data_IF_076060075450
#
_entry.id   IF_076060075450
#
_cell.length_a   1.000
_cell.length_b   1.000
_cell.length_c   1.000
_cell.angle_alpha   90.00
_cell.angle_beta   90.00
_cell.angle_gamma   90.00
#
_symmetry.space_group_name_H-M   'P 1'
#
loop_
_entity.id
_entity.type
_entity.pdbx_description
1 polymer ?
#
# COMPACT_ATOMS: atom_id res chain seq x y z
N UNK A 1 33.05 77.12 -2.03
CA UNK A 1 32.74 76.54 -3.21
C UNK A 1 33.07 74.88 -2.64
N UNK A 2 31.69 74.91 -2.12
CA UNK A 2 31.26 73.35 -1.86
C UNK A 2 31.00 72.69 -3.11
N UNK A 3 31.50 71.34 -3.24
CA UNK A 3 30.94 70.28 -4.01
C UNK A 3 30.25 69.21 -3.17
N UNK A 4 29.12 69.36 -3.43
CA UNK A 4 28.03 67.68 -3.15
C UNK A 4 28.41 67.01 -4.11
N UNK A 5 28.86 65.31 -3.37
CA UNK A 5 29.03 64.58 -3.54
C UNK A 5 27.33 63.46 -3.62
N UNK A 6 26.92 63.33 -4.58
CA UNK A 6 25.28 62.72 -4.85
C UNK A 6 25.64 61.35 -4.77
N UNK A 7 25.85 60.50 -3.61
CA UNK A 7 25.75 59.06 -3.84
C UNK A 7 24.31 58.33 -4.11
N UNK A 8 24.33 57.64 -5.60
CA UNK A 8 23.21 57.15 -6.01
C UNK A 8 23.20 55.73 -5.28
N UNK A 9 22.30 55.23 -4.65
CA UNK A 9 21.72 53.81 -4.24
C UNK A 9 21.44 52.75 -5.70
N UNK A 10 22.38 51.91 -5.70
CA UNK A 10 21.79 50.71 -6.67
C UNK A 10 20.71 50.39 -5.98
N UNK A 11 19.67 49.88 -6.13
CA UNK A 11 18.50 49.09 -5.55
C UNK A 11 19.16 47.63 -6.99
N UNK A 12 19.91 46.66 -6.29
CA UNK A 12 19.26 45.41 -7.16
C UNK A 12 18.25 44.81 -6.39
N UNK A 13 17.52 45.25 -7.54
CA UNK A 13 16.27 44.10 -7.62
C UNK A 13 16.73 42.27 -7.58
N UNK A 14 16.40 42.07 -7.17
CA UNK A 14 16.80 40.19 -6.97
C UNK A 14 15.97 39.37 -7.53
N UNK A 15 15.64 39.71 -8.95
CA UNK A 15 14.90 38.87 -9.32
C UNK A 15 14.44 37.36 -8.70
N UNK A 16 13.89 36.90 -8.01
CA UNK A 16 13.43 35.46 -7.70
C UNK A 16 13.67 34.99 -8.79
N UNK A 17 13.68 34.23 -9.26
CA UNK A 17 13.12 33.24 -10.56
C UNK A 17 12.15 32.10 -9.93
N UNK A 18 11.04 32.78 -9.96
CA UNK A 18 9.69 32.12 -9.92
C UNK A 18 10.31 31.00 -10.95
N UNK A 19 10.37 29.28 -9.70
CA UNK A 19 10.32 28.47 -10.58
C UNK A 19 9.23 28.27 -11.87
N UNK A 20 9.68 27.75 -12.75
CA UNK A 20 8.65 27.94 -14.06
C UNK A 20 7.70 27.02 -13.85
N UNK A 21 6.04 27.56 -13.99
CA UNK A 21 5.28 26.39 -13.25
C UNK A 21 4.78 25.07 -14.40
N UNK A 22 5.80 25.36 -16.09
CA UNK A 22 5.41 24.98 -16.68
C UNK A 22 6.27 23.26 -16.99
N UNK A 23 6.92 23.03 -15.69
CA UNK A 23 7.64 21.71 -15.92
C UNK A 23 7.23 20.72 -14.96
N UNK A 24 5.87 20.92 -14.51
CA UNK A 24 5.24 19.57 -13.74
C UNK A 24 4.63 18.61 -14.48
N UNK A 25 4.96 17.83 -13.68
CA UNK A 25 4.38 16.57 -14.27
C UNK A 25 3.31 16.40 -14.01
N UNK A 26 2.34 16.48 -15.04
CA UNK A 26 0.57 15.79 -14.49
C UNK A 26 0.74 14.32 -14.39
N UNK A 27 -0.03 13.79 -13.41
CA UNK A 27 -0.66 12.63 -13.30
C UNK A 27 -1.76 12.34 -14.26
N UNK A 28 -1.69 10.62 -14.38
CA UNK A 28 -2.97 10.63 -15.42
C UNK A 28 -3.50 9.52 -14.51
N UNK A 29 -5.01 9.70 -13.75
CA UNK A 29 -5.59 8.68 -13.29
C UNK A 29 -6.40 7.62 -14.09
N UNK A 30 -6.25 6.53 -14.20
CA UNK A 30 -7.58 5.37 -15.13
C UNK A 30 -7.96 4.44 -13.91
N UNK A 31 -9.24 4.40 -14.10
CA UNK A 31 -10.29 2.78 -13.78
C UNK A 31 -9.72 1.96 -14.40
N UNK A 32 -9.36 1.02 -14.22
CA UNK A 32 -9.48 -0.46 -15.08
C UNK A 32 -10.50 -1.23 -14.52
N UNK A 33 -10.88 -1.55 -13.72
CA UNK A 33 -11.51 -2.92 -13.03
C UNK A 33 -12.35 -2.41 -11.66
N UNK A 34 -14.20 -2.80 -11.58
CA UNK A 34 -14.89 -2.21 -10.74
C UNK A 34 -15.98 -3.51 -10.81
N UNK A 35 -16.53 -3.56 -9.74
CA UNK A 35 -17.57 -4.19 -9.26
C UNK A 35 -18.96 -3.02 -9.26
N UNK A 36 -18.76 -1.86 -9.12
CA UNK A 36 -19.39 -0.71 -9.01
C UNK A 36 -20.32 -0.16 -10.41
N UNK A 37 -21.70 -0.26 -10.43
CA UNK A 37 -21.88 0.14 -11.97
C UNK A 37 -21.84 1.56 -12.74
N UNK A 38 -21.78 1.10 -13.80
CA UNK A 38 -21.37 2.28 -15.04
C UNK A 38 -19.93 3.47 -14.51
N UNK A 39 -18.74 2.55 -13.42
CA UNK A 39 -18.10 3.12 -13.46
C UNK A 39 -16.96 2.73 -14.34
N UNK A 40 -16.75 1.51 -14.89
CA UNK A 40 -15.62 0.80 -15.75
C UNK A 40 -16.48 -0.13 -16.21
N UNK A 41 -15.71 -0.86 -17.40
CA UNK A 41 -15.89 -1.75 -18.09
C UNK A 41 -14.78 -2.71 -18.31
N UNK A 42 -14.54 -3.82 -18.25
CA UNK A 42 -15.23 -4.89 -18.04
C UNK A 42 -15.88 -4.42 -15.94
N UNK A 43 -16.49 -4.98 -15.53
CA UNK A 43 -17.11 -4.96 -14.69
C UNK A 43 -16.96 -6.87 -14.04
N UNK A 44 -16.16 -6.50 -12.95
CA UNK A 44 -15.82 -7.79 -12.16
C UNK A 44 -16.75 -8.04 -10.77
N UNK A 45 -17.67 -9.01 -10.57
CA UNK A 45 -18.49 -8.94 -9.37
C UNK A 45 -17.62 -9.53 -8.15
N UNK A 46 -16.64 -10.08 -8.31
CA UNK A 46 -15.62 -10.68 -7.15
C UNK A 46 -15.00 -9.32 -6.79
N UNK A 47 -14.42 -8.33 -7.34
CA UNK A 47 -13.56 -7.22 -7.03
C UNK A 47 -14.69 -6.46 -5.54
N UNK A 48 -14.29 -6.85 -4.63
CA UNK A 48 -15.02 -6.05 -3.64
C UNK A 48 -14.51 -5.45 -2.44
N UNK A 49 -14.04 -4.52 -2.09
CA UNK A 49 -13.41 -3.33 -1.72
C UNK A 49 -11.86 -4.32 -1.78
N UNK A 50 -11.14 -3.72 -2.88
CA UNK A 50 -10.02 -4.23 -3.16
C UNK A 50 -8.56 -3.60 -2.32
N UNK A 51 -8.23 -4.65 -1.66
CA UNK A 51 -7.66 -4.30 -0.75
C UNK A 51 -6.10 -4.40 -0.73
N UNK A 52 -5.04 -5.15 -0.78
CA UNK A 52 -4.06 -5.59 -0.61
C UNK A 52 -3.34 -5.44 -2.65
N UNK A 53 -2.59 -5.54 -2.94
CA UNK A 53 -1.87 -5.88 -4.58
C UNK A 53 -0.45 -6.37 -4.06
N UNK A 54 -0.45 -7.46 -4.87
CA UNK A 54 1.07 -7.92 -5.14
C UNK A 54 1.59 -8.73 -6.16
N UNK A 55 2.58 -8.85 -6.53
CA UNK A 55 2.64 -9.29 -8.29
C UNK A 55 4.38 -10.11 -8.28
N UNK A 56 4.16 -11.02 -8.51
CA UNK A 56 5.67 -12.00 -9.26
C UNK A 56 6.47 -11.23 -10.12
N UNK A 57 7.41 -11.08 -10.18
CA UNK A 57 8.14 -10.65 -11.58
C UNK A 57 7.83 -11.25 -12.68
N UNK A 58 7.11 -10.35 -13.63
CA UNK A 58 6.64 -11.02 -14.76
C UNK A 58 4.92 -11.57 -14.77
N UNK A 59 4.48 -11.72 -13.46
CA UNK A 59 3.49 -12.26 -13.19
C UNK A 59 2.28 -11.34 -13.27
N UNK A 60 0.81 -11.49 -13.27
CA UNK A 60 -0.62 -10.43 -12.78
C UNK A 60 -0.38 -10.13 -11.48
N UNK A 61 -1.29 -9.31 -11.60
CA UNK A 61 -1.18 -8.32 -10.08
C UNK A 61 -2.38 -9.10 -10.05
N UNK A 62 -1.92 -9.00 -8.40
CA UNK A 62 -3.40 -10.32 -7.82
C UNK A 62 -3.77 -9.40 -6.53
N UNK A 63 -4.46 -9.27 -6.48
CA UNK A 63 -6.04 -8.54 -5.24
C UNK A 63 -6.15 -8.91 -4.53
N UNK A 64 -6.26 -8.44 -3.07
CA UNK A 64 -7.52 -8.91 -1.87
C UNK A 64 -8.62 -8.54 -1.76
N UNK A 65 -9.63 -9.18 -2.91
CA UNK A 65 -10.60 -9.03 -2.33
C UNK A 65 -11.89 -8.98 -1.17
N UNK A 66 -11.83 -7.82 -0.17
CA UNK A 66 -11.65 -8.26 1.32
C UNK A 66 -13.04 -8.57 1.64
N UNK A 67 -14.14 -7.77 1.16
CA UNK A 67 -15.92 -8.37 1.48
C UNK A 67 -16.68 -9.75 0.67
N UNK A 68 -15.50 -10.35 -0.27
CA UNK A 68 -15.73 -11.22 -0.63
C UNK A 68 -14.69 -12.84 -0.13
N UNK A 69 -14.05 -12.19 0.48
CA UNK A 69 -12.71 -13.01 1.02
C UNK A 69 -12.32 -13.86 -0.27
N UNK A 70 -11.84 -13.60 -1.34
CA UNK A 70 -11.11 -13.92 -2.35
C UNK A 70 -10.08 -12.95 -2.63
N UNK A 71 -8.77 -13.56 -3.60
CA UNK A 71 -8.00 -12.80 -4.42
C UNK A 71 -7.93 -13.21 -5.54
N UNK A 72 -8.43 -12.19 -6.44
CA UNK A 72 -8.40 -11.98 -8.48
C UNK A 72 -7.40 -11.43 -8.55
N UNK A 73 -7.18 -11.47 -9.98
CA UNK A 73 -5.90 -11.35 -10.35
C UNK A 73 -6.30 -10.64 -12.03
N UNK A 74 -5.44 -10.08 -12.00
CA UNK A 74 -5.06 -8.55 -13.62
C UNK A 74 -4.07 -8.72 -14.29
N UNK A 75 -3.96 -8.34 -15.42
CA UNK A 75 -3.00 -7.80 -16.11
C UNK A 75 -2.73 -5.98 -16.05
N UNK A 76 -1.36 -5.50 -16.09
CA UNK A 76 -1.69 -4.47 -16.32
C UNK A 76 -2.91 -3.30 -16.99
N UNK A 77 -3.79 -3.79 -17.96
CA UNK A 77 -4.37 -3.80 -18.30
C UNK A 77 -6.18 -3.51 -17.97
N UNK A 78 -6.07 -4.62 -17.06
CA UNK A 78 -7.09 -4.68 -16.25
C UNK A 78 -8.47 -5.88 -16.69
N UNK A 79 -7.58 -7.19 -17.16
CA UNK A 79 -8.03 -7.99 -18.22
C UNK A 79 -7.95 -9.21 -16.56
N UNK A 80 -9.09 -9.60 -16.34
CA UNK A 80 -9.49 -10.50 -15.24
C UNK A 80 -8.30 -11.49 -16.06
N UNK A 81 -7.22 -12.41 -15.11
CA UNK A 81 -7.04 -13.68 -15.44
C UNK A 81 -7.90 -14.81 -14.89
N UNK A 82 -8.04 -16.31 -15.56
CA UNK A 82 -8.63 -17.09 -15.47
C UNK A 82 -8.74 -18.00 -13.89
N UNK A 83 -7.81 -17.26 -13.15
CA UNK A 83 -7.42 -17.79 -11.53
C UNK A 83 -8.10 -17.07 -10.58
N UNK A 84 -9.18 -17.57 -9.41
CA UNK A 84 -9.63 -16.85 -7.95
C UNK A 84 -9.37 -17.77 -6.94
N UNK A 85 -8.51 -17.18 -5.94
CA UNK A 85 -8.57 -17.73 -4.70
C UNK A 85 -9.19 -17.98 -3.85
N UNK A 86 -9.80 -18.86 -3.02
CA UNK A 86 -10.62 -18.36 -1.63
C UNK A 86 -9.31 -18.66 -0.52
N UNK A 87 -10.11 -17.31 -0.30
CA UNK A 87 -9.18 -17.27 1.59
C UNK A 87 -9.80 -17.72 2.51
N UNK A 88 -9.21 -18.84 3.35
CA UNK A 88 -10.20 -19.37 4.47
C UNK A 88 -10.41 -19.02 5.49
N UNK A 89 -11.56 -19.18 6.20
CA UNK A 89 -12.19 -18.34 7.26
C UNK A 89 -11.13 -19.09 8.53
N UNK A 90 -11.17 -18.46 9.67
CA UNK A 90 -10.50 -18.93 11.19
C UNK A 90 -11.06 -20.30 10.97
N UNK A 91 -10.40 -21.32 12.12
CA UNK A 91 -10.95 -22.69 12.11
C UNK A 91 -11.98 -22.47 12.94
N UNK A 92 -12.85 -23.68 12.63
CA UNK A 92 -14.47 -23.81 12.85
C UNK A 92 -15.08 -22.94 13.06
N UNK A 93 -15.20 -21.65 12.07
CA UNK A 93 -15.75 -20.59 11.38
C UNK A 93 -16.39 -20.49 10.57
N UNK A 94 -17.77 -20.71 10.35
CA UNK A 94 -18.60 -20.26 9.39
C UNK A 94 -19.66 -19.01 9.05
N UNK A 95 -19.45 -18.07 9.75
CA UNK A 95 -20.14 -16.74 10.03
C UNK A 95 -18.92 -15.69 10.22
N UNK A 96 -18.68 -14.64 9.33
CA UNK A 96 -19.07 -14.07 8.69
C UNK A 96 -19.40 -15.31 7.39
N UNK A 97 -19.93 -15.87 6.25
CA UNK A 97 -19.77 -15.95 5.12
C UNK A 97 -18.91 -16.03 4.01
N UNK A 98 -17.73 -15.33 4.53
CA UNK A 98 -16.53 -15.28 3.63
C UNK A 98 -15.15 -14.76 4.76
N UNK A 99 -13.73 -14.98 4.67
CA UNK A 99 -13.01 -14.11 4.75
C UNK A 99 -12.80 -12.92 4.67
N UNK A 100 -11.93 -12.14 5.76
CA UNK A 100 -11.38 -10.67 5.55
C UNK A 100 -10.09 -10.11 5.12
N UNK A 101 -9.40 -11.11 3.73
CA UNK A 101 -8.40 -10.33 3.62
C UNK A 101 -7.69 -8.94 3.24
N UNK A 102 -6.71 -8.89 3.66
CA UNK A 102 -6.13 -7.38 3.43
C UNK A 102 -4.49 -7.14 2.93
N UNK A 103 -3.56 -7.34 3.60
CA UNK A 103 -2.18 -7.62 3.02
C UNK A 103 -2.08 -8.30 2.10
N UNK A 104 -1.14 -8.61 1.77
CA UNK A 104 -0.67 -9.75 0.82
C UNK A 104 0.85 -9.58 0.04
N UNK A 105 1.76 -10.13 -0.08
CA UNK A 105 3.21 -10.33 -0.51
C UNK A 105 3.23 -11.80 -1.04
N UNK A 106 3.70 -11.41 -2.45
CA UNK A 106 5.04 -12.63 -3.32
C UNK A 106 6.22 -13.09 -2.32
N UNK A 107 6.36 -14.55 -2.61
CA UNK A 107 7.44 -15.05 -1.72
C UNK A 107 8.33 -15.07 -2.75
N UNK A 108 9.38 -14.79 -2.68
CA UNK A 108 10.63 -15.25 -3.08
C UNK A 108 11.84 -15.70 -3.28
N UNK A 109 11.44 -16.61 -1.90
CA UNK A 109 12.12 -17.79 -1.93
C UNK A 109 11.18 -19.30 -2.20
N UNK A 110 12.34 -20.09 -1.91
CA UNK A 110 11.76 -21.77 -1.34
C UNK A 110 11.34 -21.70 0.34
N UNK A 111 11.42 -20.68 1.17
CA UNK A 111 10.55 -20.98 2.08
C UNK A 111 9.38 -20.74 2.74
N UNK A 112 8.44 -20.85 3.61
CA UNK A 112 7.32 -21.00 3.64
C UNK A 112 6.28 -22.20 3.48
N UNK A 113 6.39 -23.12 3.83
CA UNK A 113 6.25 -24.38 3.14
C UNK A 113 4.74 -24.49 3.49
N UNK A 114 3.83 -24.79 2.76
CA UNK A 114 2.46 -25.27 3.03
C UNK A 114 2.20 -26.86 2.44
N UNK A 115 1.48 -27.34 3.29
CA UNK A 115 1.50 -28.96 3.60
C UNK A 115 -0.40 -29.50 4.12
N UNK A 116 -0.43 -29.97 2.75
CA UNK A 116 -1.88 -30.33 2.92
C UNK A 116 -1.98 -32.03 2.46
N UNK A 117 -2.18 -32.79 3.41
CA UNK A 117 -2.17 -34.27 3.28
C UNK A 117 -1.07 -34.42 3.23
N UNK A 118 -0.29 -35.09 2.00
CA UNK A 118 0.98 -35.76 1.75
C UNK A 118 1.87 -34.77 1.19
N UNK A 119 1.40 -33.63 0.47
CA UNK A 119 1.81 -32.86 -0.57
C UNK A 119 2.05 -31.64 0.39
N UNK A 120 3.62 -31.15 0.09
CA UNK A 120 4.32 -30.38 0.47
C UNK A 120 5.06 -29.00 -0.53
N UNK A 121 4.37 -27.86 -0.67
CA UNK A 121 5.06 -26.82 -1.82
C UNK A 121 5.17 -25.72 -0.94
N UNK A 122 6.58 -24.53 -1.22
CA UNK A 122 6.64 -23.23 -0.86
C UNK A 122 5.48 -21.99 -1.34
N UNK A 123 4.64 -22.02 -0.06
CA UNK A 123 4.02 -20.81 -0.60
C UNK A 123 4.62 -19.82 -1.80
N UNK A 124 3.54 -19.15 -2.61
CA UNK A 124 3.69 -18.05 -3.87
C UNK A 124 3.32 -17.13 -3.29
N UNK A 125 2.16 -17.04 -2.94
CA UNK A 125 1.45 -16.24 -2.13
C UNK A 125 0.98 -16.04 -1.11
N UNK A 126 1.13 -15.53 -0.08
CA UNK A 126 0.95 -15.29 1.31
C UNK A 126 -0.37 -13.84 1.56
N UNK A 127 -1.47 -14.26 2.51
CA UNK A 127 -2.71 -13.00 2.77
C UNK A 127 -2.44 -13.12 4.18
N UNK A 128 -2.58 -11.68 4.92
CA UNK A 128 -3.38 -11.52 6.26
C UNK A 128 -4.74 -11.67 6.19
N UNK A 129 -5.62 -11.73 7.12
CA UNK A 129 -6.95 -10.96 7.27
C UNK A 129 -7.27 -10.29 8.35
N UNK A 130 -8.40 -9.65 8.34
CA UNK A 130 -9.03 -8.80 9.65
C UNK A 130 -9.46 -10.25 10.73
N UNK A 131 -9.57 -11.14 9.82
CA UNK A 131 -10.16 -12.73 11.27
C UNK A 131 -9.15 -12.73 11.81
N UNK A 132 -7.69 -12.05 11.72
CA UNK A 132 -6.79 -12.83 12.37
C UNK A 132 -5.89 -13.98 12.14
N UNK A 133 -5.94 -14.59 10.74
CA UNK A 133 -5.59 -15.47 10.26
C UNK A 133 -4.70 -15.15 8.93
N UNK A 134 -3.43 -15.65 9.01
CA UNK A 134 -2.18 -15.92 7.39
C UNK A 134 -2.74 -17.24 7.27
N UNK A 135 -2.88 -16.78 5.31
CA UNK A 135 -3.05 -18.01 4.96
C UNK A 135 -1.94 -18.25 3.54
N UNK A 136 -1.80 -19.09 2.87
CA UNK A 136 -0.66 -19.12 1.73
C UNK A 136 -0.93 -20.09 1.05
N UNK A 137 -0.51 -19.73 -0.21
CA UNK A 137 -1.13 -20.62 -1.64
C UNK A 137 -0.10 -20.92 -2.41
N UNK A 138 0.09 -22.26 -2.90
CA UNK A 138 0.60 -22.76 -4.15
C UNK A 138 -0.21 -24.22 -4.56
N UNK A 139 -0.53 -23.81 -5.88
CA UNK A 139 -1.54 -24.72 -6.99
C UNK A 139 -1.09 -26.02 -6.98
N UNK A 140 0.49 -26.79 -6.19
CA UNK A 140 0.51 -27.92 -6.42
C UNK A 140 -0.05 -28.45 -4.52
N UNK A 141 -0.24 -27.85 -4.29
CA UNK A 141 -0.88 -28.39 -2.67
C UNK A 141 -2.39 -27.91 -2.70
N UNK A 142 -2.56 -26.78 -3.68
CA UNK A 142 -4.29 -26.07 -3.45
C UNK A 142 -4.61 -26.41 -4.54
N UNK A 143 -5.16 -27.27 -5.51
CA UNK A 143 -5.24 -27.72 -6.89
C UNK A 143 -6.41 -26.33 -7.31
N UNK A 144 -5.96 -26.12 -8.93
CA UNK A 144 -7.13 -25.18 -9.39
C UNK A 144 -7.76 -26.30 -10.08
N UNK A 145 -9.11 -26.13 -9.71
CA UNK A 145 -10.34 -26.62 -10.30
C UNK A 145 -11.26 -25.36 -10.88
N UNK A 146 -11.09 -26.02 -12.41
CA UNK A 146 -12.32 -25.31 -13.21
C UNK A 146 -11.82 -23.26 -12.64
N UNK A 147 -10.86 -23.39 -12.86
CA UNK A 147 -10.11 -21.75 -12.16
C UNK A 147 -10.23 -20.96 -10.59
N UNK A 148 -10.59 -22.12 -9.89
CA UNK A 148 -10.69 -21.43 -8.97
C UNK A 148 -10.12 -22.50 -7.44
N UNK A 149 -9.19 -21.90 -6.72
CA UNK A 149 -8.43 -22.90 -5.85
C UNK A 149 -8.59 -21.99 -4.60
N UNK A 150 -8.24 -22.40 -3.21
CA UNK A 150 -8.46 -22.27 -2.10
C UNK A 150 -7.20 -22.21 -1.54
N UNK A 151 -6.66 -21.58 -0.78
CA UNK A 151 -5.77 -21.25 -0.10
C UNK A 151 -5.57 -21.95 1.65
N UNK A 152 -4.10 -21.98 2.03
CA UNK A 152 -4.16 -22.98 3.02
C UNK A 152 -3.77 -22.05 4.11
N UNK A 153 -4.94 -21.80 5.24
CA UNK A 153 -4.55 -21.64 6.38
C UNK A 153 -3.49 -21.76 7.28
N UNK A 154 -2.57 -21.48 7.62
CA UNK A 154 -0.92 -21.27 7.89
C UNK A 154 -1.04 -20.64 9.40
N UNK A 155 -1.78 -19.74 9.81
CA UNK A 155 -1.63 -18.79 11.22
C UNK A 155 -3.16 -18.83 11.84
N UNK A 156 -3.71 -19.04 12.92
CA UNK A 156 -4.93 -18.85 13.27
C UNK A 156 -4.70 -18.02 14.84
N UNK A 157 -4.92 -16.71 14.66
CA UNK A 157 -4.87 -16.20 16.07
C UNK A 157 -6.28 -15.26 16.23
N UNK A 158 -7.19 -15.56 15.72
CA UNK A 158 -8.61 -15.26 15.58
C UNK A 158 -9.41 -15.29 16.88
N UNK A 159 -8.51 -16.09 17.87
CA UNK A 159 -9.19 -16.40 19.36
C UNK A 159 -8.36 -15.10 20.61
N UNK A 160 -7.48 -15.07 19.70
CA UNK A 160 -5.95 -14.19 20.62
C UNK A 160 -7.29 -12.44 20.42
N UNK A 161 -8.16 -12.64 19.71
CA UNK A 161 -8.56 -11.04 18.72
C UNK A 161 -7.64 -10.56 17.82
N UNK A 162 -7.02 -10.90 17.14
CA UNK A 162 -5.83 -10.52 16.37
C UNK A 162 -6.70 -9.48 15.21
N UNK A 163 -6.38 -8.63 14.71
CA UNK A 163 -7.04 -7.85 13.16
C UNK A 163 -5.89 -7.40 12.31
N UNK A 164 -5.58 -8.14 11.43
CA UNK A 164 -4.25 -7.88 10.62
C UNK A 164 -5.00 -7.05 9.41
N UNK A 165 -4.36 -5.98 9.29
CA UNK A 165 -4.05 -4.52 8.24
C UNK A 165 -3.30 -4.67 6.85
N UNK A 166 -1.91 -5.31 6.86
CA UNK A 166 -1.25 -4.91 6.54
C UNK A 166 0.06 -6.38 6.84
N UNK A 167 0.88 -6.88 5.34
CA UNK A 167 1.91 -7.70 5.60
C UNK A 167 2.79 -6.96 4.25
N UNK A 168 3.95 -7.58 5.37
CA UNK A 168 5.27 -7.59 4.53
C UNK A 168 6.26 -8.57 4.48
N UNK A 169 7.09 -9.20 3.43
CA UNK A 169 8.16 -9.68 3.73
C UNK A 169 9.41 -9.03 3.90
N UNK A 170 10.63 -9.89 4.38
CA UNK A 170 11.81 -8.94 4.42
C UNK A 170 12.55 -10.05 5.04
N UNK A 171 14.04 -9.97 4.73
CA UNK A 171 15.31 -10.70 5.22
C UNK A 171 15.89 -10.18 6.39
N UNK A 172 16.42 -10.63 7.21
CA UNK A 172 17.77 -10.31 7.82
C UNK A 172 18.62 -11.59 8.29
N UNK A 173 19.49 -11.12 8.97
CA UNK A 173 20.88 -12.42 9.21
C UNK A 173 20.21 -13.23 9.43
N UNK A 174 19.34 -13.65 10.09
CA UNK A 174 18.69 -14.82 10.73
C UNK A 174 17.55 -15.34 10.08
N UNK A 175 17.73 -15.05 8.45
CA UNK A 175 16.70 -15.60 7.47
C UNK A 175 15.34 -14.81 6.97
N UNK A 176 14.80 -15.12 6.44
CA UNK A 176 13.37 -14.52 6.27
C UNK A 176 12.10 -14.76 6.92
N UNK A 177 11.81 -13.65 7.21
CA UNK A 177 10.46 -13.33 7.83
C UNK A 177 9.02 -12.90 7.01
N UNK A 178 8.06 -13.30 8.08
CA UNK A 178 6.80 -12.27 7.38
C UNK A 178 6.62 -11.17 8.72
N UNK A 179 6.34 -9.92 8.00
CA UNK A 179 5.35 -8.97 9.16
C UNK A 179 4.07 -8.61 9.01
N UNK A 180 3.18 -9.13 10.20
CA UNK A 180 2.48 -8.52 10.09
C UNK A 180 1.42 -7.54 10.78
N UNK A 181 0.80 -6.35 10.57
CA UNK A 181 0.37 -5.28 11.51
C UNK A 181 -0.96 -5.86 12.11
N UNK A 182 -0.56 -6.67 13.37
CA UNK A 182 -1.90 -7.01 14.00
C UNK A 182 -2.42 -5.13 14.81
N UNK A 183 -3.13 -4.50 14.21
CA UNK A 183 -3.78 -3.57 14.30
C UNK A 183 -4.73 -3.44 15.92
N UNK A 184 -5.39 -4.09 16.07
CA UNK A 184 -5.90 -4.42 17.61
C UNK A 184 -4.86 -4.36 18.53
N UNK A 185 -4.10 -5.27 18.32
CA UNK A 185 -2.62 -5.37 19.33
C UNK A 185 -1.95 -4.44 19.35
N UNK A 186 -2.05 -3.40 18.44
CA UNK A 186 -0.97 -1.95 18.33
C UNK A 186 0.38 -2.77 18.19
N UNK A 187 0.42 -3.60 17.46
CA UNK A 187 2.14 -4.47 17.44
C UNK A 187 2.45 -4.83 15.93
N UNK A 188 3.08 -4.66 15.55
CA UNK A 188 4.13 -6.07 14.50
C UNK A 188 4.65 -6.94 15.00
N UNK A 189 3.67 -7.99 14.20
CA UNK A 189 3.84 -9.43 14.50
C UNK A 189 4.61 -9.94 13.82
N UNK A 190 5.92 -11.33 13.84
CA UNK A 190 6.61 -11.61 13.37
C UNK A 190 6.71 -13.08 13.12
N UNK A 191 6.45 -13.46 11.55
CA UNK A 191 7.04 -14.73 11.52
C UNK A 191 7.93 -15.21 10.46
N UNK A 192 8.34 -16.24 11.41
CA UNK A 192 9.99 -17.22 10.40
C UNK A 192 9.20 -17.89 9.44
N UNK A 193 10.21 -17.99 8.49
CA UNK A 193 9.82 -18.63 7.01
C UNK A 193 8.87 -20.65 7.54
N UNK A 194 8.89 -20.88 8.50
CA UNK A 194 7.88 -22.09 8.63
C UNK A 194 6.81 -21.43 9.33
N UNK A 195 6.25 -20.13 9.62
CA UNK A 195 5.15 -19.41 9.91
C UNK A 195 4.87 -19.84 11.33
N UNK A 196 6.15 -19.55 11.99
CA UNK A 196 5.91 -19.77 13.75
C UNK A 196 6.44 -18.47 14.03
N UNK A 197 5.89 -17.83 14.94
CA UNK A 197 5.89 -16.80 15.73
C UNK A 197 7.39 -16.36 16.35
N UNK A 198 7.95 -15.44 16.44
CA UNK A 198 9.32 -14.99 16.25
C UNK A 198 9.12 -13.03 17.14
N UNK A 199 10.23 -13.22 18.05
CA UNK A 199 10.66 -12.25 18.72
C UNK A 199 11.93 -12.05 18.36
N UNK A 200 12.31 -10.67 17.59
CA UNK A 200 13.78 -9.98 16.86
C UNK A 200 14.29 -9.46 18.35
N UNK A 201 15.44 -8.56 17.67
CA UNK A 201 16.46 -7.87 18.71
C UNK A 201 15.79 -6.42 18.80
N UNK A 202 15.01 -6.23 17.88
CA UNK A 202 14.11 -4.97 17.77
C UNK A 202 12.37 -5.46 17.88
N UNK A 203 11.55 -3.96 18.49
CA UNK A 203 10.23 -4.90 18.81
C UNK A 203 9.05 -3.74 18.26
N UNK A 204 9.65 -3.37 16.94
CA UNK A 204 9.06 -2.28 16.35
C UNK A 204 8.39 -1.47 16.75
N UNK A 205 8.42 -0.83 17.85
CA UNK A 205 8.25 0.45 19.19
C UNK A 205 8.70 1.96 18.67
N UNK A 206 7.90 2.97 18.91
CA UNK A 206 8.30 4.19 19.05
C UNK A 206 7.65 5.26 19.90
N UNK A 207 8.02 5.33 21.17
CA UNK A 207 7.48 6.07 22.20
C UNK A 207 6.81 7.24 21.91
N UNK A 208 7.04 7.94 20.65
CA UNK A 208 6.69 9.49 20.07
C UNK A 208 5.35 9.03 19.29
N UNK A 209 5.11 7.35 19.53
CA UNK A 209 3.70 7.39 18.71
C UNK A 209 2.17 7.32 19.85
N UNK A 210 1.66 8.35 19.40
CA UNK A 210 0.34 8.49 20.28
C UNK A 210 -1.02 7.52 21.14
N UNK A 211 -0.68 7.38 22.38
CA UNK A 211 -2.00 6.44 22.30
C UNK A 211 -3.32 6.16 21.29
N UNK A 212 -3.41 5.17 21.01
CA UNK A 212 -4.59 4.94 20.34
C UNK A 212 -4.37 4.73 18.91
N UNK A 213 -3.18 4.93 18.81
CA UNK A 213 -2.84 4.91 17.18
C UNK A 213 -2.04 3.17 17.00
N UNK A 214 -2.10 3.03 16.08
CA UNK A 214 -1.71 1.32 15.91
C UNK A 214 -0.92 1.68 14.32
N UNK A 215 0.49 0.48 14.39
CA UNK A 215 0.66 0.09 13.14
C UNK A 215 -0.76 -0.56 11.83
N UNK A 216 -0.75 0.13 10.60
CA UNK A 216 -1.88 -0.11 9.66
C UNK A 216 -1.42 -0.73 8.13
N UNK A 217 -0.85 -0.29 7.14
CA UNK A 217 0.01 -0.76 6.10
C UNK A 217 1.19 -0.90 6.55
N UNK A 218 2.34 -1.81 5.95
CA UNK A 218 3.47 -1.72 5.71
C UNK A 218 4.29 -2.98 4.62
N UNK A 219 5.38 -1.59 3.98
CA UNK A 219 6.25 -2.06 3.08
C UNK A 219 7.30 -2.46 2.96
N UNK A 220 7.76 -3.15 2.80
CA UNK A 220 9.64 -3.15 2.55
C UNK A 220 10.05 -2.73 1.30
N UNK A 221 10.69 -1.63 1.83
CA UNK A 221 11.63 -1.19 0.40
C UNK A 221 12.77 -0.76 0.59
N UNK A 222 13.43 -1.71 -0.45
CA UNK A 222 15.03 -1.65 0.09
C UNK A 222 15.40 -2.29 1.49
N UNK A 223 15.07 -3.44 1.97
CA UNK A 223 14.92 -4.02 3.04
C UNK A 223 15.05 -3.30 4.27
N UNK A 224 14.50 -1.85 4.36
CA UNK A 224 13.90 -1.20 5.44
C UNK A 224 12.19 -1.23 5.48
N UNK A 225 11.77 -1.54 6.59
CA UNK A 225 10.19 -1.50 6.65
C UNK A 225 9.71 -0.53 6.91
N UNK A 226 8.84 0.59 6.02
CA UNK A 226 7.88 1.54 6.11
C UNK A 226 6.59 1.09 6.69
N UNK A 227 6.11 1.23 8.08
CA UNK A 227 4.93 1.04 8.77
C UNK A 227 4.50 2.12 9.06
N UNK A 228 3.12 2.10 8.34
CA UNK A 228 2.36 3.61 8.97
C UNK A 228 1.23 2.87 9.46
N UNK A 229 1.02 4.30 10.37
CA UNK A 229 0.01 3.93 11.41
C UNK A 229 -0.97 5.09 11.28
N UNK A 230 -2.29 4.60 11.87
CA UNK A 230 -3.44 5.08 11.58
C UNK A 230 -4.43 5.43 13.27
N UNK A 231 -5.52 6.02 13.21
CA UNK A 231 -5.87 6.15 14.41
C UNK A 231 -6.76 4.88 14.79
N UNK A 232 -6.61 4.04 15.71
CA UNK A 232 -8.04 3.02 16.16
C UNK A 232 -9.01 3.95 16.41
N UNK A 233 -10.21 2.93 16.42
CA UNK A 233 -11.49 3.16 16.78
C UNK A 233 -11.81 2.81 17.98
N UNK A 234 -12.58 2.70 18.90
CA UNK A 234 -12.84 2.30 20.43
C UNK A 234 -12.71 0.77 20.21
N UNK A 235 -13.38 0.07 19.22
CA UNK A 235 -13.34 -1.69 19.11
C UNK A 235 -11.61 -2.03 18.94
N UNK A 236 -10.92 -1.16 18.35
CA UNK A 236 -9.39 -1.08 17.45
C UNK A 236 -9.52 -2.48 16.48
N UNK A 237 -10.94 -2.39 15.97
CA UNK A 237 -10.28 -2.67 14.57
C UNK A 237 -10.76 -1.83 13.67
N UNK A 238 -11.16 -1.22 13.09
CA UNK A 238 -11.02 0.23 12.18
C UNK A 238 -10.53 1.15 12.87
N UNK A 239 -10.14 2.00 11.44
CA UNK A 239 -9.52 3.26 11.45
C UNK A 239 -10.60 4.36 11.71
N UNK A 240 -10.25 5.43 12.81
CA UNK A 240 -10.69 6.96 12.48
C UNK A 240 -10.17 7.68 11.38
N UNK A 241 -10.44 7.83 10.06
CA UNK A 241 -10.22 8.71 9.34
C UNK A 241 -10.13 10.18 9.74
N UNK A 242 -9.05 11.05 9.59
CA UNK A 242 -9.00 12.30 9.69
C UNK A 242 -7.69 13.18 9.13
N UNK A 243 -7.27 14.28 9.01
CA UNK A 243 -6.02 14.83 8.30
C UNK A 243 -5.08 15.18 9.63
N UNK A 244 -4.32 14.82 9.41
CA UNK A 244 -3.02 15.01 10.80
C UNK A 244 -3.58 13.38 11.37
N UNK A 245 -4.41 12.50 11.18
CA UNK A 245 -4.26 11.05 11.73
C UNK A 245 -3.68 9.95 11.57
N UNK A 246 -2.32 10.62 10.88
CA UNK A 246 -1.59 8.98 10.37
C UNK A 246 0.29 9.88 11.08
N UNK A 247 0.99 8.47 10.83
CA UNK A 247 2.14 8.34 11.25
C UNK A 247 2.90 7.44 10.07
N UNK A 248 4.18 7.74 9.94
CA UNK A 248 5.01 6.75 9.29
C UNK A 248 6.21 6.51 9.34
N UNK A 249 6.94 5.02 9.51
CA UNK A 249 8.27 4.93 10.50
C UNK A 249 9.16 4.19 9.59
N UNK A 250 9.95 4.23 10.17
CA UNK A 250 11.15 3.12 9.08
C UNK A 250 11.76 2.37 10.23
N UNK A 251 11.84 1.01 10.05
CA UNK A 251 12.37 0.12 11.08
C UNK A 251 13.27 -0.55 10.30
N UNK A 252 14.55 -1.41 10.65
CA UNK A 252 15.08 -2.29 10.33
C UNK A 252 14.36 -3.83 9.82
N UNK A 253 14.54 -4.75 9.51
CA UNK A 253 14.06 -6.10 9.51
C UNK A 253 14.14 -6.94 10.82
N UNK A 254 15.10 -6.00 11.31
CA UNK A 254 15.08 -6.58 12.90
C UNK A 254 14.20 -5.88 13.63
N UNK A 255 13.47 -5.39 13.45
CA UNK A 255 12.09 -4.24 14.03
C UNK A 255 13.02 -3.16 15.20
N UNK A 256 14.34 -2.65 14.88
CA UNK A 256 14.38 -1.35 15.45
C UNK A 256 14.63 -0.16 14.40
N UNK A 257 14.24 0.84 15.18
CA UNK A 257 13.46 2.19 14.60
C UNK A 257 14.95 2.68 14.13
N UNK A 258 14.70 2.98 12.73
CA UNK A 258 16.08 3.54 11.75
C UNK A 258 15.23 5.18 11.80
N UNK A 259 13.93 5.63 11.52
CA UNK A 259 13.40 7.44 11.18
C UNK A 259 12.10 7.10 11.56
N UNK A 260 11.50 8.50 12.09
CA UNK A 260 10.03 8.94 12.25
C UNK A 260 10.36 9.60 10.87
N UNK A 261 10.01 8.91 9.59
CA UNK A 261 9.57 9.61 8.09
C UNK A 261 8.70 10.01 7.87
N UNK A 262 6.85 10.47 8.72
CA UNK A 262 6.52 11.23 8.23
C UNK A 262 5.17 11.53 9.31
N UNK A 263 4.97 12.33 9.98
CA UNK A 263 3.85 12.74 10.73
C UNK A 263 2.73 13.66 10.66
N UNK A 264 1.91 13.22 10.83
CA UNK A 264 0.39 14.08 10.46
C UNK A 264 0.41 15.24 9.59
N UNK A 265 0.00 16.18 9.82
CA UNK A 265 -0.14 16.98 8.35
C UNK A 265 -0.98 16.84 7.39
N UNK A 266 -0.37 16.30 6.48
CA UNK A 266 -1.21 15.48 5.14
C UNK A 266 -1.91 13.92 5.26
N UNK A 267 -0.93 13.68 6.07
CA UNK A 267 -1.68 12.21 6.42
C UNK A 267 -2.72 11.63 6.97
N UNK A 268 -3.86 10.64 6.20
CA UNK A 268 -4.73 10.53 7.06
C UNK A 268 -5.41 8.98 6.55
N UNK A 269 -4.97 8.56 7.67
CA UNK A 269 -5.22 6.73 8.11
C UNK A 269 -4.14 5.76 6.44
N UNK A 270 -2.63 6.66 6.77
CA UNK A 270 -1.62 6.06 5.38
C UNK A 270 -2.03 4.52 5.49
N UNK A 271 -2.23 3.74 4.23
CA UNK A 271 -1.80 2.47 4.58
C UNK A 271 -0.69 1.94 3.53
N UNK A 272 -0.95 2.34 1.91
CA UNK A 272 -0.04 2.25 0.95
C UNK A 272 1.32 2.95 1.05
N UNK A 273 2.53 2.47 0.81
CA UNK A 273 3.57 2.92 0.48
C UNK A 273 4.37 2.18 -0.61
N UNK A 274 4.66 3.17 -1.01
CA UNK A 274 5.82 2.33 -2.42
C UNK A 274 6.91 3.50 -2.69
N UNK A 275 7.88 2.45 -3.30
CA UNK A 275 9.04 4.02 -3.88
C UNK A 275 8.79 4.17 -5.27
N UNK A 276 8.86 5.31 -6.14
CA UNK A 276 8.70 5.94 -7.38
C UNK A 276 9.92 5.45 -8.01
N UNK A 277 9.56 5.04 -9.20
CA UNK A 277 10.65 4.72 -10.09
C UNK A 277 11.36 5.92 -10.64
N UNK A 278 12.34 5.50 -11.60
CA UNK A 278 13.33 6.70 -11.77
C UNK A 278 12.95 7.44 -12.96
N UNK A 279 11.55 6.98 -13.30
CA UNK A 279 10.74 7.28 -15.05
C UNK A 279 9.23 7.86 -14.14
N UNK A 280 8.82 8.50 -12.68
CA UNK A 280 7.56 8.43 -12.46
C UNK A 280 7.58 10.25 -12.36
N UNK A 281 8.21 10.91 -13.33
CA UNK A 281 7.73 12.49 -13.34
C UNK A 281 8.61 13.29 -12.33
N UNK A 282 7.98 14.06 -12.43
CA UNK A 282 8.84 15.38 -10.99
C UNK A 282 9.02 14.49 -9.65
N UNK A 283 8.35 13.16 -9.16
CA UNK A 283 8.66 12.11 -8.06
C UNK A 283 9.04 11.18 -8.22
N UNK A 284 10.25 11.13 -9.21
CA UNK A 284 10.58 10.12 -9.38
C UNK A 284 11.70 9.98 -8.14
N UNK A 285 11.95 8.56 -8.04
CA UNK A 285 12.93 8.04 -6.67
C UNK A 285 12.16 8.49 -5.59
N UNK A 286 10.99 9.08 -5.61
CA UNK A 286 10.34 9.51 -3.61
C UNK A 286 9.84 8.24 -3.36
N UNK A 287 9.32 8.55 -2.26
CA UNK A 287 8.78 7.33 -1.63
C UNK A 287 7.36 8.27 -1.58
N UNK A 288 6.22 7.12 -1.90
CA UNK A 288 4.87 7.38 -2.20
C UNK A 288 4.20 7.40 -0.78
N UNK A 289 3.10 7.43 -0.59
CA UNK A 289 2.06 7.53 0.80
C UNK A 289 0.67 7.69 0.07
N UNK A 290 0.18 6.50 0.47
CA UNK A 290 -1.31 6.52 0.09
C UNK A 290 -2.17 6.52 1.39
N UNK A 291 -3.01 7.46 1.15
CA UNK A 291 -4.36 8.13 2.19
C UNK A 291 -5.32 7.13 2.00
N UNK A 292 -6.00 6.08 2.97
CA UNK A 292 -6.83 5.48 2.93
C UNK A 292 -8.32 6.64 3.21
N UNK A 293 -7.85 7.26 3.85
CA UNK A 293 -8.85 7.95 4.62
C UNK A 293 -9.94 8.61 3.49
N UNK A 294 -11.26 7.99 4.17
CA UNK A 294 -12.24 8.36 3.22
C UNK A 294 -13.23 9.63 3.83
N UNK A 295 -13.13 10.33 4.13
CA UNK A 295 -13.70 11.56 4.47
C UNK A 295 -12.58 12.94 5.55
N UNK A 296 -12.56 13.94 5.31
CA UNK A 296 -11.94 15.01 5.35
C UNK A 296 -10.69 15.30 4.54
N UNK A 297 -10.01 16.28 4.76
CA UNK A 297 -8.90 16.60 3.82
C UNK A 297 -7.63 15.38 3.52
N UNK A 298 -7.16 15.50 2.61
CA UNK A 298 -6.19 14.46 2.00
C UNK A 298 -7.15 12.86 1.73
N UNK A 299 -8.11 12.84 1.73
CA UNK A 299 -8.55 11.65 1.92
C UNK A 299 -8.37 11.24 0.37
N UNK A 300 -8.10 9.81 0.02
CA UNK A 300 -7.63 9.24 -1.22
C UNK A 300 -6.45 9.91 -2.04
N UNK A 301 -5.71 10.83 -1.39
CA UNK A 301 -4.61 11.32 -1.73
C UNK A 301 -3.47 10.63 -1.91
N UNK A 302 -2.77 10.98 -2.60
CA UNK A 302 -1.20 10.50 -2.92
C UNK A 302 0.05 11.23 -2.61
N UNK A 303 0.79 11.15 -1.34
CA UNK A 303 1.42 12.28 -0.92
C UNK A 303 2.82 11.65 -1.57
N UNK A 304 3.87 12.49 -2.12
CA UNK A 304 5.21 12.06 -1.99
C UNK A 304 6.03 12.68 -1.15
N UNK A 305 7.07 11.99 -0.82
CA UNK A 305 8.34 11.87 0.09
C UNK A 305 9.95 12.44 -0.41
N UNK A 306 10.79 12.69 0.31
CA UNK A 306 11.99 12.89 -0.31
C UNK A 306 13.00 11.42 0.81
N UNK A 307 13.31 10.58 -0.79
CA UNK A 307 13.88 9.02 -0.16
C UNK A 307 14.97 9.43 0.86
N UNK A 308 15.41 10.33 0.88
CA UNK A 308 16.47 10.88 1.73
C UNK A 308 16.68 11.00 3.41
N UNK A 309 17.56 11.56 3.61
CA UNK A 309 17.52 11.86 5.27
C UNK A 309 16.33 12.75 5.98
N UNK A 310 16.40 13.63 4.35
CA UNK A 310 15.57 15.04 5.07
C UNK A 310 14.02 14.00 5.12
N UNK A 311 13.48 13.70 4.60
CA UNK A 311 12.03 13.50 4.38
C UNK A 311 11.13 14.22 4.01
N UNK A 312 11.58 15.29 3.36
CA UNK A 312 10.97 16.59 2.56
C UNK A 312 9.28 15.91 2.60
N UNK A 313 8.23 16.76 2.58
CA UNK A 313 7.48 16.75 1.66
C UNK A 313 7.37 17.07 0.31
N UNK A 314 6.93 16.65 -0.96
CA UNK A 314 7.58 16.99 -1.92
C UNK A 314 6.06 17.42 -2.80
N UNK A 315 5.01 17.12 -2.54
CA UNK A 315 4.29 17.31 -2.94
C UNK A 315 2.87 16.01 -3.33
N UNK A 316 1.67 16.16 -4.02
CA UNK A 316 0.74 15.20 -4.19
C UNK A 316 0.80 14.89 -5.36
N UNK A 317 0.22 13.97 -6.23
CA UNK A 317 -0.07 13.64 -7.18
C UNK A 317 -1.30 14.70 -7.96
N UNK A 318 -1.00 15.48 -8.78
CA UNK A 318 -1.96 16.16 -9.29
C UNK A 318 -2.49 15.70 -10.59
N UNK A 319 -3.45 16.36 -11.22
CA UNK A 319 -4.08 15.93 -12.54
C UNK A 319 -3.30 17.13 -13.57
N UNK A 320 -3.73 16.94 -14.93
CA UNK A 320 -3.30 18.20 -15.79
C UNK A 320 -3.80 19.71 -15.50
N UNK A 321 -5.07 19.71 -14.49
CA UNK A 321 -5.17 20.95 -13.71
C UNK A 321 -5.01 21.49 -12.63
N UNK A 322 -3.74 20.75 -12.18
CA UNK A 322 -3.26 21.02 -11.27
C UNK A 322 -3.73 20.67 -9.62
N UNK A 323 -5.24 19.75 -10.16
CA UNK A 323 -6.23 19.19 -9.18
C UNK A 323 -5.44 18.02 -8.51
N UNK A 324 -5.11 18.11 -7.21
CA UNK A 324 -4.97 16.58 -6.05
C UNK A 324 -5.92 15.27 -6.75
N UNK A 325 -5.38 14.31 -7.28
CA UNK A 325 -6.37 12.85 -7.58
C UNK A 325 -6.34 12.19 -5.65
N UNK A 326 -7.47 12.61 -6.25
CA UNK A 326 -8.22 11.62 -4.94
C UNK A 326 -9.41 10.31 -5.46
N UNK A 327 -8.81 9.23 -5.00
CA UNK A 327 -8.96 8.33 -5.10
C UNK A 327 -9.90 7.41 -3.80
N UNK A 328 -11.20 7.60 -3.85
CA UNK A 328 -12.25 6.94 -2.58
C UNK A 328 -11.82 5.96 -1.74
N UNK A 329 -11.60 5.57 -0.51
CA UNK A 329 -10.87 4.66 -0.10
C UNK A 329 -9.94 3.95 -0.70
N UNK A 330 -8.86 5.01 -0.81
CA UNK A 330 -7.57 3.39 -1.50
C UNK A 330 -6.82 3.05 -0.01
N UNK A 331 -6.16 2.20 -0.81
CA UNK A 331 -5.63 0.90 0.12
C UNK A 331 -4.29 1.14 -0.75
N UNK A 332 -4.15 0.03 -1.39
CA UNK A 332 -2.76 0.01 -1.86
C UNK A 332 -2.05 0.52 -3.24
N UNK A 333 -1.01 0.92 -3.33
CA UNK A 333 -0.04 1.37 -4.39
C UNK A 333 0.99 0.49 -4.55
N UNK A 334 1.34 0.04 -5.82
CA UNK A 334 2.08 -0.86 -6.55
C UNK A 334 3.02 -0.47 -7.56
N UNK A 335 4.22 -0.23 -8.46
CA UNK A 335 4.40 -0.24 -9.35
C UNK A 335 4.66 -1.77 -10.16
N UNK A 336 4.44 -1.73 -10.83
CA UNK A 336 4.78 -2.84 -12.15
C UNK A 336 5.91 -3.99 -12.23
N UNK A 337 5.63 -5.00 -12.79
CA UNK A 337 6.82 -5.54 -13.04
C UNK A 337 7.36 -5.99 -14.59
N UNK A 338 7.42 -5.33 -15.23
CA UNK A 338 7.12 -5.99 -17.02
C UNK A 338 6.49 -7.10 -16.98
N UNK A 339 6.47 -7.03 -18.55
CA UNK A 339 6.03 -8.16 -19.13
C UNK A 339 4.33 -8.25 -18.73
N UNK A 340 3.37 -8.27 -17.95
CA UNK A 340 2.00 -8.19 -17.39
C UNK A 340 1.29 -7.16 -16.72
N UNK A 341 2.59 -6.02 -16.78
CA UNK A 341 2.21 -4.61 -16.13
C UNK A 341 3.60 -4.07 -16.16
N UNK A 342 3.45 -2.46 -16.64
CA UNK A 342 3.88 -1.31 -16.68
C UNK A 342 4.71 -1.02 -15.84
N UNK A 343 6.51 -0.90 -15.73
CA UNK A 343 6.99 -0.86 -14.33
C UNK A 343 6.96 0.44 -13.78
N UNK A 344 6.79 1.20 -15.06
CA UNK A 344 6.74 2.62 -15.03
C UNK A 344 5.20 3.44 -14.23
N UNK A 345 4.27 2.75 -14.14
CA UNK A 345 3.21 2.51 -14.12
C UNK A 345 2.80 2.13 -12.98
N UNK A 346 2.26 2.80 -12.16
CA UNK A 346 1.59 3.23 -10.40
C UNK A 346 0.35 2.27 -10.21
N UNK A 347 -0.17 1.14 -10.13
CA UNK A 347 -1.37 0.52 -9.77
C UNK A 347 -1.97 1.02 -8.52
N UNK A 348 -3.21 1.08 -8.45
CA UNK A 348 -3.81 1.20 -7.28
C UNK A 348 -4.94 -0.15 -7.04
N UNK A 349 -5.10 -0.04 -5.30
CA UNK A 349 -6.30 -0.50 -5.28
C UNK A 349 -7.47 0.05 -4.25
N UNK A 350 -8.84 0.18 -4.22
CA UNK A 350 -9.51 1.05 -3.51
C UNK A 350 -10.55 0.12 -3.26
N UNK A 351 -11.57 0.88 -2.15
CA UNK A 351 -13.11 0.20 -1.33
C UNK A 351 -13.26 1.61 -1.47
N UNK A 352 -13.49 2.14 -2.72
CA UNK A 352 -14.86 2.93 -2.54
C UNK A 352 -16.29 2.86 -2.27
N UNK A 353 -16.97 4.09 -2.03
CA UNK A 353 -18.61 4.27 -1.23
C UNK A 353 -18.39 3.39 0.07
N UNK A 354 -17.77 3.52 0.91
CA UNK A 354 -18.00 3.13 2.26
C UNK A 354 -16.96 1.84 2.32
N UNK A 355 -16.21 1.35 1.71
CA UNK A 355 -15.88 -0.46 1.03
C UNK A 355 -17.08 -1.17 0.83
N UNK A 356 -18.05 -0.22 0.40
CA UNK A 356 -19.14 -1.71 0.03
C UNK A 356 -18.50 -1.98 -1.77
N UNK A 357 -17.44 -1.30 -2.34
CA UNK A 357 -17.43 -1.84 -3.97
C UNK A 357 -15.71 -1.88 -3.94
N UNK A 358 -15.29 -2.34 -5.16
CA UNK A 358 -13.90 -2.56 -5.66
C UNK A 358 -13.67 -1.74 -6.66
N UNK A 359 -12.46 -1.25 -6.76
CA UNK A 359 -11.67 -0.57 -7.84
C UNK A 359 -10.29 -1.21 -7.74
N UNK A 360 -9.72 -1.59 -9.04
CA UNK A 360 -8.44 -1.42 -9.61
C UNK A 360 -8.08 -0.72 -10.29
N UNK A 361 -7.07 0.61 -10.52
CA UNK A 361 -6.52 1.12 -11.43
C UNK A 361 -5.04 1.61 -11.84
N UNK A 362 -4.83 2.51 -12.15
CA UNK A 362 -3.42 2.74 -12.72
C UNK A 362 -3.06 4.55 -12.50
N UNK A 363 -1.80 4.97 -12.57
CA UNK A 363 -1.77 6.02 -12.56
C UNK A 363 -0.45 5.83 -13.24
N UNK A 364 0.02 7.40 -14.29
CA UNK A 364 0.97 6.91 -15.07
C UNK A 364 1.53 8.37 -15.26
N UNK A 365 2.66 8.87 -15.50
CA UNK A 365 3.05 10.12 -15.26
C UNK A 365 2.88 10.91 -16.79
N UNK A 366 2.73 11.76 -17.05
CA UNK A 366 2.53 12.49 -18.34
C UNK A 366 3.46 13.64 -18.38
N UNK A 367 4.22 14.20 -19.36
CA UNK A 367 4.71 15.73 -19.10
C UNK A 367 3.44 16.72 -19.63
N UNK A 368 3.17 17.76 -19.14
CA UNK A 368 2.32 19.13 -19.56
C UNK A 368 2.24 19.26 -21.10
N UNK A 369 1.71 18.99 -21.59
CA UNK A 369 1.69 20.02 -22.79
C UNK A 369 1.72 21.14 -23.12
N UNK A 370 2.07 22.28 -23.58
CA UNK A 370 1.98 23.16 -23.64
C UNK A 370 1.20 24.00 -23.64
N UNK A 371 0.09 23.56 -24.51
CA UNK A 371 -1.72 24.24 -24.52
C UNK A 371 -2.26 23.90 -23.50
N UNK A 372 -1.87 23.11 -22.09
CA UNK A 372 -2.61 22.98 -21.07
C UNK A 372 -2.25 23.86 -20.06
N UNK A 373 -1.11 24.93 -19.93
CA UNK A 373 -0.60 25.52 -19.24
C UNK A 373 -0.93 26.85 -19.21
N UNK A 374 -1.78 27.51 -20.70
CA UNK A 374 -2.38 28.28 -21.14
C UNK A 374 -4.06 28.35 -21.11
N UNK A 375 -4.74 27.78 -20.14
CA UNK A 375 -5.66 27.43 -19.55
C UNK A 375 -5.87 27.96 -17.95
#
# INVERSE_FOLDING_TARGET
>A
MFLAATTGLVLAAGSALAADEDDRTAYVRTDLVSNLQNLVQPKDPDLQNAWGVANAPGGPLWVSDNNDGLSTLYDGNGVKQGLTVTIPLPAGQSTPPTATPTGMVWNPTGGFPITVGTATAPAIFIFDTEDGTIAAWNPTVDPIVKGRSTATRVVDNSNKGAVYKGLAFGTNKHGNFLFATNFAAGIVEVYDNKFAAKTLDGNFSDPDIPAGFAPFGIANIDNNLYVTYAKQNAQKNDVIPGAGLGFVKVFTTDGVLIKRFASRGRLNAPWGVARATQNFGQFSSSILIGNFGEQGDFAGWINAFSGGNDNDFLGSLRDANGKPIAIDGLWSIVFGTFLNSDADTLYFTAGPNQQQNGLFGKIVAQPRTETEAMK
#
